data_IF_015449111525
#
_entry.id   IF_015449111525
#
_cell.length_a   1.000
_cell.length_b   1.000
_cell.length_c   1.000
_cell.angle_alpha   90.00
_cell.angle_beta   90.00
_cell.angle_gamma   90.00
#
_symmetry.space_group_name_H-M   'P 1'
#
loop_
_entity.id
_entity.type
_entity.pdbx_description
1 polymer ?
#
# COMPACT_ATOMS: atom_id res chain seq x y z
N UNK A 1 15.00 9.84 -25.89
CA UNK A 1 13.98 10.08 -25.32
C UNK A 1 13.16 8.74 -24.73
N UNK A 2 14.01 9.06 -23.61
CA UNK A 2 12.94 8.22 -22.38
C UNK A 2 13.46 8.97 -21.26
N UNK A 3 12.57 10.17 -20.87
CA UNK A 3 12.42 10.68 -19.69
C UNK A 3 12.10 9.48 -18.95
N UNK A 4 12.92 9.04 -17.97
CA UNK A 4 12.03 8.19 -16.74
C UNK A 4 11.37 9.66 -15.98
N UNK A 5 10.08 9.22 -16.22
CA UNK A 5 8.78 9.89 -15.20
C UNK A 5 8.86 8.75 -14.39
N UNK A 6 9.54 9.23 -13.46
CA UNK A 6 9.91 8.77 -11.92
C UNK A 6 9.15 10.19 -11.10
N UNK A 7 7.33 10.05 -11.19
CA UNK A 7 7.40 10.99 -10.27
C UNK A 7 7.89 11.12 -9.01
N UNK A 8 8.44 11.86 -8.26
CA UNK A 8 9.26 11.73 -6.99
C UNK A 8 7.88 11.20 -5.75
N UNK A 9 8.60 10.45 -5.69
CA UNK A 9 7.76 9.28 -3.86
C UNK A 9 7.49 10.96 -3.31
N UNK A 10 6.19 10.89 -2.85
CA UNK A 10 5.78 11.99 -1.75
C UNK A 10 5.70 11.35 -0.73
N UNK A 11 6.77 12.36 0.49
CA UNK A 11 6.94 12.35 1.68
C UNK A 11 5.77 11.40 2.61
N UNK A 12 6.01 10.86 3.56
CA UNK A 12 4.47 10.53 4.15
C UNK A 12 3.79 11.00 4.90
N UNK A 13 4.41 12.36 5.05
CA UNK A 13 3.58 13.29 5.96
C UNK A 13 2.63 13.43 4.84
N UNK A 14 2.77 14.39 3.83
CA UNK A 14 2.17 14.85 3.05
C UNK A 14 1.15 13.44 2.34
N UNK A 15 1.56 12.38 2.38
CA UNK A 15 0.32 11.37 2.06
C UNK A 15 -0.66 11.63 2.74
N UNK A 16 -0.46 11.44 4.26
CA UNK A 16 -1.30 10.93 5.83
C UNK A 16 -2.12 12.31 5.61
N UNK A 17 -0.98 13.46 5.38
CA UNK A 17 -2.33 14.56 5.25
C UNK A 17 -3.57 14.96 4.34
N UNK A 18 -3.21 14.07 3.09
CA UNK A 18 -4.34 13.85 2.05
C UNK A 18 -5.46 12.73 2.80
N UNK A 19 -4.93 11.63 3.76
CA UNK A 19 -5.50 11.40 3.85
C UNK A 19 -6.32 11.63 5.38
N UNK A 20 -6.16 12.77 5.97
CA UNK A 20 -6.69 12.87 6.92
C UNK A 20 -6.51 12.20 8.36
N UNK A 21 -5.11 12.13 8.35
CA UNK A 21 -4.39 11.37 9.20
C UNK A 21 -3.20 12.52 9.95
N UNK A 22 -3.60 12.97 10.98
CA UNK A 22 -2.81 14.05 12.10
C UNK A 22 -1.42 13.22 11.81
N UNK A 23 -0.46 14.56 11.91
CA UNK A 23 1.24 13.92 12.29
C UNK A 23 1.34 13.02 13.77
N UNK A 24 0.89 13.54 14.70
CA UNK A 24 0.81 12.77 15.86
C UNK A 24 0.60 11.77 16.11
N UNK A 25 -0.23 11.26 15.23
CA UNK A 25 -0.62 9.78 15.37
C UNK A 25 0.28 8.59 14.11
N UNK A 26 1.64 9.35 13.54
CA UNK A 26 2.47 8.89 12.76
C UNK A 26 3.80 8.52 13.20
N UNK A 27 4.21 7.13 13.03
CA UNK A 27 5.39 6.63 13.57
C UNK A 27 5.84 6.21 12.38
N UNK A 28 6.98 7.42 11.83
CA UNK A 28 8.18 7.12 10.61
C UNK A 28 9.00 5.97 10.35
N UNK A 29 8.93 5.60 9.36
CA UNK A 29 9.65 4.24 9.23
C UNK A 29 10.64 4.86 7.91
N UNK A 30 12.03 5.92 8.18
CA UNK A 30 12.45 6.48 6.78
C UNK A 30 10.77 8.10 6.46
N UNK A 31 11.44 8.19 5.32
CA UNK A 31 10.96 9.52 4.64
C UNK A 31 9.33 9.20 3.94
N UNK A 32 9.16 7.77 4.00
CA UNK A 32 8.46 7.37 2.73
C UNK A 32 7.35 6.34 3.74
N UNK A 33 7.88 6.31 4.67
CA UNK A 33 6.28 5.19 5.05
C UNK A 33 6.06 5.50 6.48
N UNK A 34 5.27 5.04 7.36
CA UNK A 34 5.13 5.38 8.62
C UNK A 34 3.36 4.40 9.49
N UNK A 35 3.68 4.20 10.59
CA UNK A 35 2.63 3.31 11.40
C UNK A 35 1.50 3.91 11.63
N UNK A 36 0.95 3.69 11.82
CA UNK A 36 -0.49 4.64 12.43
C UNK A 36 -0.46 4.42 13.51
N UNK A 37 -0.48 5.25 14.59
CA UNK A 37 -0.71 4.96 16.11
C UNK A 37 -2.43 4.59 15.91
N UNK A 38 -2.90 3.43 17.08
CA UNK A 38 -4.17 3.37 16.41
C UNK A 38 -5.42 4.30 17.68
N UNK A 39 -4.16 4.38 18.89
CA UNK A 39 -5.48 5.48 19.71
C UNK A 39 -5.88 6.85 18.81
N UNK A 40 -5.25 6.66 17.39
CA UNK A 40 -6.35 7.83 16.57
C UNK A 40 -8.19 7.15 16.49
N UNK A 41 -8.19 5.75 16.90
CA UNK A 41 -9.81 5.42 16.54
C UNK A 41 -10.56 6.25 17.52
N UNK A 42 -9.62 6.64 18.94
CA UNK A 42 -10.47 7.79 20.01
C UNK A 42 -11.02 8.51 19.43
N UNK A 43 -10.12 9.07 18.55
CA UNK A 43 -10.67 10.60 17.91
C UNK A 43 -11.51 10.55 16.37
N UNK A 44 -11.96 9.17 15.85
CA UNK A 44 -13.12 8.48 14.90
C UNK A 44 -14.10 9.06 15.29
N UNK A 45 -15.07 10.05 14.79
CA UNK A 45 -16.09 9.49 14.88
C UNK A 45 -16.76 8.71 14.14
N UNK A 46 -18.41 8.84 13.76
CA UNK A 46 -18.56 7.23 13.01
C UNK A 46 -18.32 7.42 11.54
N UNK A 47 -18.44 5.78 11.50
CA UNK A 47 -17.43 5.17 10.18
C UNK A 47 -18.74 5.91 8.94
N UNK A 48 -17.87 6.60 8.36
CA UNK A 48 -18.47 6.70 7.18
C UNK A 48 -17.75 6.25 5.89
N UNK A 49 -18.38 5.28 4.79
CA UNK A 49 -17.30 5.35 3.88
C UNK A 49 -17.59 3.75 3.05
N UNK A 50 -17.69 3.20 1.95
CA UNK A 50 -18.00 2.64 1.43
C UNK A 50 -16.78 1.22 1.21
N UNK A 51 -17.13 0.47 1.41
CA UNK A 51 -16.08 -0.87 1.46
C UNK A 51 -15.99 -1.62 -0.33
N UNK A 52 -15.13 -1.50 -1.09
CA UNK A 52 -15.18 -2.30 -2.22
C UNK A 52 -13.88 -3.52 -2.09
N UNK A 53 -14.91 -4.62 -2.17
CA UNK A 53 -14.17 -5.83 -2.34
C UNK A 53 -13.13 -6.29 -3.93
N UNK A 54 -11.90 -6.17 -3.93
CA UNK A 54 -11.64 -6.75 -5.35
C UNK A 54 -11.19 -8.48 -5.28
N UNK A 55 -11.39 -9.16 -6.34
CA UNK A 55 -11.64 -11.10 -6.33
C UNK A 55 -11.39 -10.79 -7.76
N UNK A 56 -10.63 -12.24 -7.76
CA UNK A 56 -10.32 -12.65 -9.06
C UNK A 56 -11.18 -14.01 -8.82
N UNK A 57 -10.84 -14.42 -10.65
CA UNK A 57 -11.30 -16.15 -11.00
C UNK A 57 -10.24 -16.86 -10.33
N UNK A 58 -10.36 -18.09 -10.30
CA UNK A 58 -9.58 -18.95 -10.12
C UNK A 58 -7.74 -18.21 -10.66
N UNK A 59 -6.66 -18.68 -9.65
CA UNK A 59 -5.44 -18.28 -10.43
C UNK A 59 -5.27 -19.52 -11.53
N UNK A 60 -4.30 -18.94 -12.21
CA UNK A 60 -3.78 -19.42 -13.46
C UNK A 60 -2.23 -19.19 -13.78
N UNK A 61 -1.73 -19.68 -14.42
CA UNK A 61 -0.23 -19.24 -14.69
C UNK A 61 0.08 -17.69 -15.38
N UNK A 62 -1.15 -17.48 -15.88
CA UNK A 62 -0.67 -16.16 -17.11
C UNK A 62 -1.25 -15.07 -15.71
N UNK A 63 -1.45 -15.42 -14.84
CA UNK A 63 -1.59 -14.18 -13.65
C UNK A 63 -2.53 -13.46 -13.67
N UNK A 64 -3.92 -13.08 -13.02
CA UNK A 64 -5.41 -12.43 -12.62
C UNK A 64 -4.89 -10.94 -12.68
N UNK A 65 -3.62 -10.51 -12.27
CA UNK A 65 -3.42 -9.06 -11.87
C UNK A 65 -4.39 -8.50 -11.19
N UNK A 66 -4.83 -9.27 -9.51
CA UNK A 66 -5.48 -8.33 -8.75
C UNK A 66 -5.39 -7.67 -7.98
N UNK A 67 -3.92 -7.51 -7.58
CA UNK A 67 -3.12 -6.52 -6.92
C UNK A 67 -3.42 -5.20 -7.67
N UNK A 68 -2.96 -5.30 -8.66
CA UNK A 68 -2.13 -4.18 -9.66
C UNK A 68 -3.85 -3.29 -10.11
N UNK A 69 -4.95 -4.40 -10.32
CA UNK A 69 -6.59 -3.99 -10.45
C UNK A 69 -7.19 -3.57 -9.16
N UNK A 70 -6.53 -3.59 -8.22
CA UNK A 70 -6.99 -3.18 -6.66
C UNK A 70 -6.41 -1.59 -6.25
N UNK A 71 -4.78 -1.11 -6.62
CA UNK A 71 -4.35 -0.35 -6.83
C UNK A 71 -4.92 0.90 -7.47
N UNK A 72 -5.47 0.49 -9.59
CA UNK A 72 -5.49 0.97 -10.15
C UNK A 72 -6.43 1.38 -9.71
N UNK A 73 -7.62 0.99 -9.09
CA UNK A 73 -8.92 1.13 -9.15
C UNK A 73 -9.03 2.28 -7.87
N UNK A 74 -8.11 2.34 -6.41
CA UNK A 74 -8.00 3.65 -6.16
C UNK A 74 -7.32 4.69 -6.58
N UNK A 75 -6.34 4.22 -7.62
CA UNK A 75 -5.99 5.34 -8.22
C UNK A 75 -6.66 6.27 -8.84
N UNK A 76 -7.43 5.61 -9.81
CA UNK A 76 -8.52 5.97 -10.72
C UNK A 76 -9.56 6.89 -9.46
N UNK A 77 -10.40 6.32 -8.98
CA UNK A 77 -11.11 6.99 -7.64
C UNK A 77 -10.67 8.24 -7.23
N UNK A 78 -9.40 8.20 -7.23
CA UNK A 78 -8.86 9.57 -6.80
C UNK A 78 -8.70 10.24 -7.92
N UNK A 79 -8.49 10.16 -8.74
CA UNK A 79 -8.43 11.01 -9.91
C UNK A 79 -9.33 11.62 -10.13
N UNK A 80 -10.72 10.58 -9.99
CA UNK A 80 -12.42 11.09 -10.33
C UNK A 80 -12.80 12.12 -9.23
N UNK A 81 -11.59 12.08 -7.90
CA UNK A 81 -11.96 13.70 -6.94
C UNK A 81 -13.08 12.79 -5.58
N UNK A 82 -12.80 11.33 -5.95
CA UNK A 82 -13.08 10.35 -4.64
C UNK A 82 -12.07 10.15 -3.95
N UNK A 83 -12.21 10.43 -2.00
CA UNK A 83 -11.30 9.78 -1.14
C UNK A 83 -11.52 8.33 -1.52
N UNK A 84 -9.99 8.11 -1.63
CA UNK A 84 -10.00 6.56 -1.60
C UNK A 84 -8.89 5.57 -1.42
N UNK A 85 -8.93 4.87 -0.40
CA UNK A 85 -7.44 4.14 0.01
C UNK A 85 -7.29 2.84 -0.11
N UNK A 86 -6.63 2.44 -0.84
CA UNK A 86 -6.30 0.67 -0.76
C UNK A 86 -5.59 -0.12 -0.14
N UNK A 87 -6.19 -0.97 0.65
CA UNK A 87 -5.83 -1.98 1.59
C UNK A 87 -5.12 -3.16 1.40
N UNK A 88 -3.67 -3.69 1.06
CA UNK A 88 -3.18 -4.77 1.24
C UNK A 88 -2.39 -5.61 1.75
N UNK A 89 -2.14 -6.80 1.38
CA UNK A 89 -1.35 -7.70 2.60
C UNK A 89 0.17 -7.52 2.33
N UNK A 90 0.68 -7.61 3.67
CA UNK A 90 2.19 -7.92 3.25
C UNK A 90 2.94 -8.89 2.53
N UNK A 91 3.80 -8.47 1.46
CA UNK A 91 3.98 -10.35 0.75
C UNK A 91 4.92 -10.50 1.96
N UNK A 92 5.56 -12.25 2.23
CA UNK A 92 5.90 -12.89 2.59
C UNK A 92 7.56 -13.00 2.07
N UNK A 93 8.41 -12.47 2.89
CA UNK A 93 10.27 -12.99 2.35
C UNK A 93 10.36 -14.06 1.80
N UNK A 94 10.02 -15.17 2.04
CA UNK A 94 10.09 -16.26 1.20
C UNK A 94 10.23 -16.44 -0.52
N UNK A 95 8.65 -16.31 -0.71
CA UNK A 95 8.75 -15.71 -2.60
C UNK A 95 9.54 -15.18 -3.37
N UNK A 96 10.11 -13.72 -2.19
CA UNK A 96 10.89 -12.91 -3.23
C UNK A 96 12.21 -12.96 -3.48
N UNK A 97 12.81 -14.44 -2.83
CA UNK A 97 13.93 -15.14 -3.19
C UNK A 97 13.80 -15.89 -4.46
N UNK A 98 12.47 -16.59 -4.57
CA UNK A 98 11.97 -17.87 -5.42
C UNK A 98 11.15 -16.94 -7.10
N UNK A 99 10.12 -17.56 -7.42
CA UNK A 99 9.92 -17.25 -8.70
C UNK A 99 8.37 -15.82 -8.30
N UNK A 100 8.39 -15.50 -7.78
CA UNK A 100 7.26 -14.74 -7.68
C UNK A 100 7.80 -13.46 -7.68
N UNK A 101 7.43 -12.76 -8.81
CA UNK A 101 7.06 -11.03 -8.70
C UNK A 101 6.31 -10.48 -8.43
N UNK A 102 6.42 -9.22 -7.60
CA UNK A 102 5.62 -7.21 -7.72
C UNK A 102 4.55 -8.28 -7.06
N UNK A 103 4.50 -8.06 -5.71
CA UNK A 103 3.60 -8.33 -4.38
C UNK A 103 2.58 -6.80 -4.34
N UNK A 104 3.44 -5.92 -4.71
CA UNK A 104 2.91 -4.35 -4.50
C UNK A 104 2.15 -4.07 -5.82
N UNK A 105 2.05 -4.72 -6.79
CA UNK A 105 1.49 -4.36 -8.10
C UNK A 105 2.65 -4.48 -9.27
N UNK A 106 1.87 -3.75 -10.50
CA UNK A 106 2.75 -3.81 -11.68
C UNK A 106 2.54 -2.60 -12.65
N UNK A 107 3.57 -2.53 -13.13
CA UNK A 107 3.30 -1.40 -14.53
C UNK A 107 3.45 -0.31 -14.03
N UNK A 108 1.83 0.90 -14.18
CA UNK A 108 2.00 2.65 -13.71
C UNK A 108 0.98 2.16 -12.16
N UNK A 109 0.55 0.96 -12.04
CA UNK A 109 -0.46 0.63 -10.36
C UNK A 109 0.46 -0.27 -9.53
N UNK A 110 1.33 0.56 -8.76
CA UNK A 110 2.63 -0.24 -7.79
C UNK A 110 2.21 0.86 -6.71
N UNK A 111 2.64 0.04 -5.45
CA UNK A 111 2.63 0.85 -4.01
C UNK A 111 4.50 0.81 -3.60
N UNK A 112 4.72 1.98 -3.37
CA UNK A 112 5.97 2.56 -3.48
C UNK A 112 6.22 2.95 -2.00
N UNK A 113 7.41 2.34 -1.51
CA UNK A 113 8.64 1.89 -1.75
C UNK A 113 8.57 0.31 -1.76
N UNK A 114 9.20 -0.07 -2.91
CA UNK A 114 8.49 -1.57 -3.40
C UNK A 114 9.63 -2.69 -2.95
N UNK A 115 10.91 -2.27 -2.83
CA UNK A 115 11.69 -2.82 -2.18
C UNK A 115 12.08 -2.89 -0.53
N UNK A 116 11.36 -2.08 -0.20
CA UNK A 116 10.97 -2.44 1.28
C UNK A 116 10.06 -3.04 1.65
N UNK A 117 9.32 -2.81 0.92
CA UNK A 117 7.67 -3.96 0.78
C UNK A 117 7.75 -5.31 0.93
N UNK A 118 8.61 -5.76 -0.36
CA UNK A 118 8.92 -7.33 -0.58
C UNK A 118 10.39 -8.23 0.47
N UNK A 119 10.82 -6.98 1.36
CA UNK A 119 11.64 -7.09 2.08
C UNK A 119 11.31 -7.59 3.17
N UNK A 120 12.25 -6.43 4.79
CA UNK A 120 11.61 -6.40 5.83
C UNK A 120 10.62 -5.16 6.40
N UNK A 121 10.55 -4.78 5.25
CA UNK A 121 9.19 -4.04 5.33
C UNK A 121 9.20 -3.03 6.68
N UNK A 122 8.18 -3.08 7.84
CA UNK A 122 7.95 -2.31 9.17
C UNK A 122 8.64 -3.25 10.25
N UNK A 123 8.83 -4.38 9.85
CA UNK A 123 9.26 -5.95 10.65
C UNK A 123 8.48 -6.52 11.07
N UNK A 124 7.07 -6.39 10.20
CA UNK A 124 5.93 -7.41 11.25
C UNK A 124 5.98 -9.29 11.35
N UNK A 125 6.47 -9.49 10.27
CA UNK A 125 6.69 -10.64 10.13
C UNK A 125 8.12 -11.00 11.05
N UNK A 126 8.92 -10.56 11.36
CA UNK A 126 9.65 -10.79 12.26
C UNK A 126 9.20 -10.91 13.18
N UNK A 127 8.17 -9.91 14.02
CA UNK A 127 7.44 -9.75 15.30
C UNK A 127 7.05 -10.65 15.14
N UNK A 128 5.84 -10.97 14.33
CA UNK A 128 5.09 -12.44 14.23
C UNK A 128 5.85 -13.35 14.96
N UNK A 129 6.94 -13.48 14.01
CA UNK A 129 7.70 -15.15 14.13
C UNK A 129 8.38 -14.85 15.58
N UNK A 130 8.78 -13.77 16.31
CA UNK A 130 9.19 -13.72 17.67
C UNK A 130 8.20 -14.05 18.57
N UNK A 131 7.12 -13.99 18.39
CA UNK A 131 6.23 -14.25 19.10
C UNK A 131 5.82 -15.97 19.84
#
# INVERSE_FOLDING_TARGET
MLQRVFEAMIPIFDVAERAGIPADFLEPYGKYMAKIDLRLRETLGERKGHLILVTATNPTRAGEGKTTNSIGLSMALNKMGHSAVVTLREPSLGPVFGVKGGAAGGGRSQVLPSERINLIFTADFPAVSAA
#
